data_IF_795778076796
#
_entry.id   IF_795778076796
#
_cell.length_a   1.000
_cell.length_b   1.000
_cell.length_c   1.000
_cell.angle_alpha   90.00
_cell.angle_beta   90.00
_cell.angle_gamma   90.00
#
_symmetry.space_group_name_H-M   'P 1'
#
loop_
_entity.id
_entity.type
_entity.pdbx_description
1 polymer ?
#
# COMPACT_ATOMS: atom_id res chain seq x y z
N UNK A 1 -30.43 -34.97 -20.11
CA UNK A 1 -30.91 -34.22 -19.52
C UNK A 1 -30.34 -32.50 -19.94
N UNK A 2 -30.94 -31.42 -19.48
CA UNK A 2 -30.30 -29.95 -19.94
C UNK A 2 -30.61 -28.96 -19.24
N UNK A 3 -29.52 -27.98 -19.87
CA UNK A 3 -29.85 -26.36 -19.40
C UNK A 3 -29.68 -26.59 -18.01
N UNK A 4 -29.17 -24.86 -17.80
CA UNK A 4 -28.58 -23.66 -17.75
C UNK A 4 -27.38 -23.50 -17.25
N UNK A 5 -26.33 -22.61 -17.37
CA UNK A 5 -26.38 -21.32 -17.95
C UNK A 5 -25.05 -21.25 -18.64
N UNK A 6 -25.12 -20.31 -19.67
CA UNK A 6 -23.82 -20.06 -20.58
C UNK A 6 -24.73 -18.61 -21.61
N UNK A 7 -24.53 -17.39 -21.04
CA UNK A 7 -24.60 -16.38 -22.46
C UNK A 7 -24.90 -14.80 -20.98
N UNK A 8 -23.87 -13.97 -21.50
CA UNK A 8 -24.77 -12.19 -21.64
C UNK A 8 -23.44 -12.02 -22.56
N UNK A 9 -24.18 -11.39 -23.62
CA UNK A 9 -23.08 -11.18 -24.87
C UNK A 9 -22.86 -9.98 -24.58
N UNK A 10 -21.65 -9.41 -25.06
CA UNK A 10 -21.60 -8.06 -25.68
C UNK A 10 -22.74 -7.49 -26.26
N UNK A 11 -23.37 -6.14 -25.34
CA UNK A 11 -23.75 -4.99 -26.40
C UNK A 11 -23.96 -4.15 -25.41
N UNK A 12 -23.31 -2.90 -25.59
CA UNK A 12 -23.07 -1.34 -25.59
C UNK A 12 -22.35 -0.63 -26.42
N UNK A 13 -22.64 -0.81 -27.70
CA UNK A 13 -22.53 0.52 -28.41
C UNK A 13 -21.33 1.50 -28.96
N UNK A 14 -20.76 0.87 -30.03
CA UNK A 14 -19.45 2.02 -30.55
C UNK A 14 -20.10 3.37 -31.13
N UNK A 15 -19.00 4.36 -30.90
CA UNK A 15 -18.92 5.11 -32.01
C UNK A 15 -18.54 6.28 -31.39
N UNK A 16 -17.53 7.03 -31.83
CA UNK A 16 -16.77 8.47 -32.46
C UNK A 16 -16.86 9.33 -31.72
N UNK A 17 -15.53 10.35 -31.64
CA UNK A 17 -15.03 10.81 -32.43
C UNK A 17 -13.48 10.52 -32.12
N UNK A 18 -12.57 10.65 -34.02
CA UNK A 18 -11.27 10.92 -33.86
C UNK A 18 -11.16 11.52 -35.31
N UNK A 19 -10.96 12.70 -35.34
CA UNK A 19 -10.50 13.31 -36.91
C UNK A 19 -9.41 14.75 -36.48
N UNK A 20 -8.45 14.37 -37.01
CA UNK A 20 -7.44 15.50 -37.69
C UNK A 20 -7.10 16.43 -37.13
N UNK A 21 -5.07 16.18 -36.79
CA UNK A 21 -4.81 17.81 -36.76
C UNK A 21 -4.81 18.85 -37.92
N UNK A 22 -5.10 20.35 -37.36
CA UNK A 22 -4.04 21.13 -38.09
C UNK A 22 -4.14 22.33 -37.57
N UNK A 23 -2.81 22.87 -37.24
CA UNK A 23 -2.21 24.16 -37.14
C UNK A 23 -3.18 25.54 -35.87
N UNK A 24 -2.93 25.13 -34.75
CA UNK A 24 -3.13 27.14 -34.65
C UNK A 24 -3.13 27.09 -32.85
N UNK A 25 -2.19 27.60 -32.34
CA UNK A 25 -1.46 28.39 -31.18
C UNK A 25 -1.69 27.47 -30.19
N UNK A 26 -0.62 27.22 -29.20
CA UNK A 26 -0.59 27.50 -27.63
C UNK A 26 -1.20 28.21 -27.03
N UNK A 27 -1.93 28.48 -26.05
CA UNK A 27 -2.20 29.12 -24.93
C UNK A 27 -2.43 28.19 -23.80
N UNK A 28 -1.54 28.87 -22.38
CA UNK A 28 -1.90 27.55 -21.29
C UNK A 28 -3.20 27.80 -20.57
N UNK A 29 -3.78 26.48 -19.87
CA UNK A 29 -4.49 26.37 -19.23
C UNK A 29 -4.01 24.74 -18.28
N UNK A 30 -4.54 24.99 -16.90
CA UNK A 30 -3.87 24.09 -16.31
C UNK A 30 -5.29 23.08 -15.31
N UNK A 31 -4.77 21.78 -15.07
CA UNK A 31 -5.61 20.74 -14.76
C UNK A 31 -6.63 21.27 -13.89
N UNK A 32 -7.68 20.81 -14.15
CA UNK A 32 -9.17 20.78 -12.87
C UNK A 32 -9.14 20.95 -12.05
N UNK A 33 -9.42 21.70 -10.95
CA UNK A 33 -9.42 20.76 -9.08
C UNK A 33 -11.03 20.28 -9.06
N UNK A 34 -11.05 19.38 -8.51
CA UNK A 34 -12.40 19.27 -7.27
C UNK A 34 -11.76 19.84 -6.17
N UNK A 35 -12.84 19.85 -5.19
CA UNK A 35 -12.80 20.44 -4.00
C UNK A 35 -13.94 19.59 -3.09
N UNK A 36 -13.02 19.39 -1.92
CA UNK A 36 -13.26 19.25 -0.77
C UNK A 36 -12.58 20.05 0.32
N UNK A 37 -13.81 20.87 1.33
CA UNK A 37 -12.95 22.06 1.89
C UNK A 37 -12.18 21.65 3.15
N UNK A 38 -11.17 22.41 3.73
CA UNK A 38 -10.24 22.30 5.21
C UNK A 38 -9.06 20.89 4.98
N UNK A 39 -8.67 20.75 3.92
CA UNK A 39 -7.20 19.88 3.99
C UNK A 39 -6.40 20.84 3.52
N UNK A 40 -5.58 20.89 4.10
CA UNK A 40 -4.25 21.66 3.99
C UNK A 40 -3.38 20.51 3.22
N UNK A 41 -2.95 20.41 2.10
CA UNK A 41 -2.46 19.69 0.95
C UNK A 41 -0.61 19.72 1.80
N UNK A 42 -0.17 19.06 2.69
CA UNK A 42 0.71 18.86 3.06
C UNK A 42 1.61 17.86 1.86
N UNK A 43 1.62 18.04 0.41
CA UNK A 43 2.15 17.51 -0.95
C UNK A 43 3.96 17.36 -0.21
N UNK A 44 4.76 17.87 0.68
CA UNK A 44 5.93 18.31 0.66
C UNK A 44 7.10 17.81 1.91
N UNK A 45 6.26 17.42 3.04
CA UNK A 45 6.88 17.22 3.97
C UNK A 45 6.93 15.99 4.81
N UNK A 46 6.48 14.83 4.71
CA UNK A 46 5.84 13.50 5.15
C UNK A 46 7.15 12.38 3.77
N UNK A 47 6.44 12.54 2.72
CA UNK A 47 6.90 11.74 1.70
C UNK A 47 8.63 10.90 1.52
N UNK A 48 9.27 12.21 1.71
CA UNK A 48 10.31 12.22 1.86
C UNK A 48 11.21 11.28 3.28
N UNK A 49 10.31 10.87 3.78
CA UNK A 49 10.50 10.19 5.10
C UNK A 49 10.24 8.69 4.40
N UNK A 50 9.15 8.55 3.79
CA UNK A 50 8.58 6.82 3.88
C UNK A 50 9.91 6.28 2.49
N UNK A 51 10.22 7.35 1.59
CA UNK A 51 11.36 6.62 0.90
C UNK A 51 12.23 6.04 1.06
N UNK A 52 12.71 6.76 2.13
CA UNK A 52 13.93 6.14 2.63
C UNK A 52 13.65 5.13 3.76
N UNK A 53 12.68 5.01 4.51
CA UNK A 53 12.75 4.11 5.22
C UNK A 53 12.42 2.93 3.90
N UNK A 54 11.64 2.74 2.91
CA UNK A 54 11.52 1.60 2.24
C UNK A 54 13.00 1.25 1.60
N UNK A 55 13.61 2.14 0.99
CA UNK A 55 14.92 2.27 0.38
C UNK A 55 16.09 1.31 1.79
N UNK A 56 15.88 1.54 2.99
CA UNK A 56 16.79 1.20 4.10
C UNK A 56 16.13 -0.37 4.13
N UNK A 57 14.85 -0.34 4.34
CA UNK A 57 14.31 -2.14 4.22
C UNK A 57 14.81 -2.90 3.35
N UNK A 58 14.45 -1.96 1.74
CA UNK A 58 14.83 -2.94 0.75
C UNK A 58 16.55 -3.37 0.57
N UNK A 59 17.32 -2.66 1.04
CA UNK A 59 18.84 -2.85 1.49
C UNK A 59 18.76 -4.01 2.38
N UNK A 60 18.31 -4.24 3.81
CA UNK A 60 18.38 -4.98 5.05
C UNK A 60 17.64 -6.17 4.40
N UNK A 61 16.68 -6.54 3.29
CA UNK A 61 15.86 -7.65 3.24
C UNK A 61 17.02 -8.89 2.62
N UNK A 62 16.32 -9.73 3.26
CA UNK A 62 17.08 -10.88 2.83
C UNK A 62 16.62 -11.16 1.25
N UNK A 63 17.57 -11.30 0.10
CA UNK A 63 17.77 -11.49 -1.29
C UNK A 63 16.64 -12.52 -1.69
N UNK A 64 16.20 -13.63 -1.04
CA UNK A 64 15.32 -14.50 -1.56
C UNK A 64 13.89 -13.74 -1.15
N UNK A 65 13.83 -12.75 -0.43
CA UNK A 65 11.94 -12.15 -0.17
C UNK A 65 12.09 -10.96 -1.50
N UNK A 66 13.67 -10.59 -1.71
CA UNK A 66 13.73 -9.01 -2.66
C UNK A 66 13.07 -10.42 -3.99
N UNK A 67 14.08 -10.73 -4.06
CA UNK A 67 13.39 -11.63 -5.91
C UNK A 67 11.80 -12.00 -5.59
N UNK A 68 11.03 -12.01 -4.99
CA UNK A 68 9.51 -11.94 -4.62
C UNK A 68 9.33 -10.50 -4.59
N UNK A 69 9.35 -9.62 -4.36
CA UNK A 69 8.74 -8.41 -4.43
C UNK A 69 8.22 -7.86 -5.65
N UNK A 70 7.41 -7.17 -5.81
CA UNK A 70 6.70 -6.92 -6.84
C UNK A 70 7.69 -5.20 -7.36
N UNK A 71 7.91 -5.62 -8.63
CA UNK A 71 8.98 -4.20 -9.10
C UNK A 71 8.81 -2.95 -8.06
N UNK A 72 7.65 -2.87 -8.59
CA UNK A 72 6.77 -0.88 -8.14
C UNK A 72 6.06 -1.54 -6.52
N UNK A 73 6.28 -0.44 -5.44
CA UNK A 73 6.02 -1.05 -4.04
C UNK A 73 5.23 0.40 -3.90
N UNK A 74 4.29 1.33 -4.16
CA UNK A 74 3.42 2.11 -3.60
C UNK A 74 3.23 1.74 -1.91
N UNK A 75 3.75 3.35 -1.15
CA UNK A 75 2.92 2.94 0.43
C UNK A 75 2.09 3.87 0.40
N UNK A 76 0.76 4.19 0.60
CA UNK A 76 -0.30 5.42 0.68
C UNK A 76 -0.66 5.35 2.29
N UNK A 77 -0.99 6.44 3.03
CA UNK A 77 -1.39 6.54 3.95
C UNK A 77 -2.60 6.94 3.66
N UNK A 78 -4.07 6.42 4.90
CA UNK A 78 -5.36 6.17 4.95
C UNK A 78 -5.69 6.73 5.67
N UNK A 79 -7.09 7.22 6.24
CA UNK A 79 -7.92 7.22 7.39
C UNK A 79 -8.14 6.61 7.82
N UNK A 80 -8.20 6.60 9.54
CA UNK A 80 -9.29 5.59 10.42
C UNK A 80 -10.67 4.38 9.37
N UNK A 81 -11.29 5.37 8.75
CA UNK A 81 -12.57 5.43 7.80
C UNK A 81 -11.88 4.16 6.91
N UNK A 82 -11.50 5.27 5.80
CA UNK A 82 -11.05 4.24 4.51
C UNK A 82 -10.39 2.89 5.24
N UNK A 83 -9.48 2.68 5.76
CA UNK A 83 -8.92 1.51 6.48
C UNK A 83 -9.88 0.89 6.91
N UNK A 84 -10.91 0.94 7.49
CA UNK A 84 -12.01 0.35 8.10
C UNK A 84 -13.05 -0.46 7.14
N UNK A 85 -13.23 0.32 5.83
CA UNK A 85 -13.83 -0.16 4.88
C UNK A 85 -12.90 -0.81 3.88
N UNK A 86 -11.70 -0.60 3.66
CA UNK A 86 -10.94 -1.59 2.98
C UNK A 86 -11.13 -2.83 3.48
N UNK A 87 -10.89 -3.06 4.86
CA UNK A 87 -10.63 -4.08 5.54
C UNK A 87 -11.81 -5.26 5.88
N UNK A 88 -12.96 -4.24 5.43
CA UNK A 88 -14.40 -4.83 5.70
C UNK A 88 -14.72 -5.51 4.33
N UNK A 89 -14.24 -4.72 2.96
CA UNK A 89 -14.51 -5.42 1.96
C UNK A 89 -13.81 -6.51 1.51
N UNK A 90 -12.49 -6.07 1.85
CA UNK A 90 -11.12 -7.16 1.60
C UNK A 90 -10.81 -8.25 2.24
N UNK A 91 -10.92 -8.55 3.55
CA UNK A 91 -10.63 -9.10 4.60
C UNK A 91 -11.77 -9.80 5.36
N UNK A 92 -13.21 -9.11 5.36
CA UNK A 92 -14.68 -9.23 5.85
C UNK A 92 -14.22 -8.75 8.03
N UNK A 93 -13.00 -8.09 7.97
CA UNK A 93 -13.14 -7.76 9.60
C UNK A 93 -13.40 -5.69 9.11
N UNK A 94 -14.93 -6.00 10.14
CA UNK A 94 -15.30 -4.39 9.95
C UNK A 94 -14.76 -3.22 11.60
N UNK A 95 -13.42 -3.20 11.11
CA UNK A 95 -12.75 -2.45 12.24
C UNK A 95 -11.36 -1.95 11.10
N UNK A 96 -11.00 -0.82 11.69
CA UNK A 96 -9.58 -0.21 11.54
C UNK A 96 -8.27 -1.21 11.16
N UNK A 97 -7.60 -1.03 10.25
CA UNK A 97 -6.08 -1.96 10.28
C UNK A 97 -5.09 -0.71 10.06
N UNK A 98 -4.34 -1.28 10.78
CA UNK A 98 -2.64 -0.42 11.15
C UNK A 98 -2.02 -0.66 9.71
N UNK A 99 -1.90 -1.73 9.01
CA UNK A 99 -1.91 -1.73 7.66
C UNK A 99 -2.44 -2.79 6.70
N UNK A 100 -2.52 -2.98 5.37
CA UNK A 100 -3.14 -3.48 4.70
C UNK A 100 -1.93 -3.40 3.43
N UNK A 101 -1.96 -4.89 2.47
CA UNK A 101 -1.20 -5.06 1.68
C UNK A 101 -1.68 -5.77 0.67
N UNK A 102 -1.62 -5.35 -0.92
CA UNK A 102 -2.26 -5.51 -2.02
C UNK A 102 -0.86 -6.11 -2.82
N UNK A 103 -0.96 -7.65 -3.58
CA UNK A 103 -0.09 -7.99 -4.47
C UNK A 103 -0.59 -7.89 -5.90
N UNK A 104 -0.39 -7.23 -7.08
CA UNK A 104 -0.99 -7.22 -7.96
C UNK A 104 0.06 -7.81 -9.33
N UNK A 105 0.41 -9.25 -8.95
CA UNK A 105 1.07 -9.49 -9.66
C UNK A 105 2.80 -9.47 -9.22
N UNK A 106 3.66 -9.53 -9.92
CA UNK A 106 5.17 -9.17 -10.23
C UNK A 106 5.16 -7.51 -10.16
N UNK A 107 4.86 -6.78 -10.81
CA UNK A 107 4.86 -5.67 -11.49
C UNK A 107 4.45 -4.63 -10.16
N UNK A 108 3.48 -5.07 -9.92
CA UNK A 108 3.13 -3.74 -9.05
C UNK A 108 2.32 -4.23 -7.25
N UNK A 109 2.52 -3.45 -5.91
CA UNK A 109 2.03 -3.62 -4.95
C UNK A 109 1.88 -2.88 -4.02
N UNK A 110 1.23 -2.95 -3.24
CA UNK A 110 0.28 -1.60 -2.58
C UNK A 110 0.36 -1.65 -1.11
N UNK A 111 1.11 -0.91 -0.15
CA UNK A 111 0.62 -0.98 1.41
C UNK A 111 -0.08 0.50 1.68
N UNK A 112 -1.71 -0.31 2.45
CA UNK A 112 -2.01 0.81 2.89
C UNK A 112 -1.82 1.17 4.49
N UNK A 113 -1.00 1.81 5.29
CA UNK A 113 -1.00 2.39 6.37
C UNK A 113 -1.63 3.19 7.51
N UNK A 114 -2.42 2.95 8.23
CA UNK A 114 -3.45 4.16 8.82
C UNK A 114 -2.44 5.03 10.14
N UNK A 115 -2.05 5.87 10.17
CA UNK A 115 -1.17 6.98 10.32
C UNK A 115 -2.11 6.98 11.84
N UNK A 116 -3.11 7.03 12.17
CA UNK A 116 -4.00 6.94 13.69
C UNK A 116 -3.85 6.24 14.34
N UNK A 117 -4.30 5.10 13.80
CA UNK A 117 -4.06 3.32 14.33
C UNK A 117 -2.62 3.01 14.69
N UNK A 118 -1.49 3.44 13.99
CA UNK A 118 -0.44 3.22 14.23
C UNK A 118 0.38 4.17 15.10
N UNK A 119 -0.42 5.01 15.76
CA UNK A 119 0.13 6.77 16.70
C UNK A 119 -0.47 5.99 18.11
N UNK A 120 -1.33 5.26 18.00
CA UNK A 120 -2.25 4.61 19.03
C UNK A 120 -1.83 3.54 19.43
N UNK A 121 -1.34 2.51 18.93
CA UNK A 121 -0.67 1.70 18.72
C UNK A 121 0.82 1.70 19.05
N UNK A 122 1.81 2.41 18.82
CA UNK A 122 2.94 2.33 19.54
C UNK A 122 2.58 3.69 20.59
N UNK A 123 1.68 4.45 21.35
CA UNK A 123 1.83 4.81 22.44
C UNK A 123 1.44 3.33 23.14
N UNK A 124 0.68 2.70 23.12
CA UNK A 124 0.20 1.46 23.65
C UNK A 124 1.02 0.31 24.33
N UNK A 125 2.24 0.03 23.28
CA UNK A 125 3.18 -0.68 22.99
C UNK A 125 4.38 -0.09 23.66
N UNK A 126 4.35 1.32 24.06
CA UNK A 126 5.53 2.24 24.63
C UNK A 126 6.70 2.39 23.36
N UNK A 127 6.17 2.53 22.49
CA UNK A 127 7.43 2.14 20.71
C UNK A 127 7.20 4.02 20.38
N UNK A 128 8.32 4.35 19.59
CA UNK A 128 8.37 5.03 18.95
C UNK A 128 7.48 5.48 17.89
N UNK A 129 7.05 6.48 16.90
CA UNK A 129 5.92 6.55 16.07
C UNK A 129 6.81 5.83 14.81
N UNK A 130 8.26 6.01 14.91
CA UNK A 130 8.95 6.46 13.85
C UNK A 130 9.38 4.93 13.65
N UNK A 131 9.78 3.98 14.95
CA UNK A 131 9.60 2.45 14.81
C UNK A 131 8.41 1.81 14.18
N UNK A 132 7.19 2.18 15.39
CA UNK A 132 5.71 1.50 14.03
C UNK A 132 5.57 1.32 12.77
N UNK A 133 5.83 2.74 12.66
CA UNK A 133 5.67 3.01 11.29
C UNK A 133 6.50 2.04 10.05
N UNK A 134 7.63 1.98 10.74
CA UNK A 134 8.70 1.02 9.62
C UNK A 134 8.75 -0.04 9.90
N UNK A 135 8.08 -0.81 11.06
CA UNK A 135 7.80 -2.17 11.49
C UNK A 135 6.66 -2.46 10.72
N UNK A 136 5.37 -1.54 10.35
CA UNK A 136 4.44 -1.85 9.35
C UNK A 136 4.79 -1.83 7.72
N UNK A 137 5.34 -1.21 7.47
CA UNK A 137 6.19 -1.01 6.05
C UNK A 137 6.68 -2.38 5.89
N UNK A 138 7.89 -2.54 7.00
CA UNK A 138 8.34 -4.01 7.09
C UNK A 138 7.30 -5.29 6.83
N UNK A 139 6.38 -5.27 7.37
CA UNK A 139 5.59 -6.31 7.86
C UNK A 139 4.63 -6.44 6.48
N UNK A 140 4.51 -5.49 5.63
CA UNK A 140 3.94 -5.30 4.61
C UNK A 140 4.51 -5.35 3.15
N UNK A 141 5.56 -5.07 3.26
CA UNK A 141 6.46 -5.69 2.52
C UNK A 141 6.99 -7.38 2.51
N UNK A 142 6.98 -7.84 3.51
CA UNK A 142 6.86 -9.33 3.46
C UNK A 142 6.01 -9.97 3.03
N UNK A 143 4.95 -9.37 3.76
CA UNK A 143 3.50 -9.82 3.14
C UNK A 143 3.52 -9.80 1.52
N UNK A 144 3.78 -8.76 0.68
CA UNK A 144 4.09 -8.56 -0.86
C UNK A 144 5.08 -9.43 -1.12
N UNK A 145 6.28 -10.16 -0.79
CA UNK A 145 7.19 -10.73 -0.73
C UNK A 145 6.75 -12.42 -0.27
N UNK A 146 5.49 -12.72 -0.10
CA UNK A 146 4.79 -13.74 -0.14
C UNK A 146 5.55 -14.82 1.43
N UNK A 147 5.05 -13.65 2.39
CA UNK A 147 6.01 -14.15 3.61
C UNK A 147 4.78 -13.87 4.58
N UNK A 148 3.70 -15.08 5.09
CA UNK A 148 2.53 -14.73 5.99
C UNK A 148 2.67 -14.98 7.57
N UNK A 149 2.44 -14.30 8.17
CA UNK A 149 2.86 -14.33 9.20
C UNK A 149 1.49 -15.28 10.07
N UNK A 150 0.24 -15.14 9.34
CA UNK A 150 -0.71 -15.84 9.26
C UNK A 150 -0.66 -17.43 9.01
N UNK A 151 0.65 -17.50 8.50
CA UNK A 151 0.80 -19.23 8.54
C UNK A 151 1.32 -19.79 9.65
N UNK A 152 0.77 -20.92 10.34
CA UNK A 152 1.83 -21.43 11.27
C UNK A 152 2.79 -22.52 10.99
N UNK A 153 3.62 -22.16 11.98
CA UNK A 153 4.76 -23.14 11.87
C UNK A 153 6.06 -22.53 11.46
N UNK A 154 6.65 -22.91 10.68
CA UNK A 154 8.61 -22.44 11.03
C UNK A 154 8.35 -20.93 9.73
N UNK A 155 7.39 -20.60 9.25
CA UNK A 155 7.20 -19.79 8.46
C UNK A 155 6.65 -18.32 9.08
N UNK A 156 5.67 -18.48 9.98
CA UNK A 156 5.65 -17.05 10.97
C UNK A 156 6.92 -17.57 11.88
N UNK A 157 7.68 -18.20 12.23
CA UNK A 157 8.97 -17.68 13.07
C UNK A 157 10.00 -17.38 11.99
N UNK A 158 10.35 -17.27 10.99
CA UNK A 158 11.11 -17.07 10.42
C UNK A 158 10.84 -16.00 10.16
N UNK A 159 9.50 -14.98 9.59
CA UNK A 159 9.15 -13.59 9.64
C UNK A 159 9.00 -13.05 10.54
N UNK A 160 8.97 -13.40 12.05
CA UNK A 160 9.39 -12.68 13.15
C UNK A 160 10.84 -12.53 13.04
N UNK A 161 11.51 -13.62 13.41
CA UNK A 161 12.87 -13.26 13.14
C UNK A 161 13.33 -12.12 12.35
N UNK A 162 13.05 -12.18 10.82
CA UNK A 162 13.80 -11.37 9.75
C UNK A 162 13.41 -9.52 10.69
N UNK A 163 11.83 -9.97 10.79
CA UNK A 163 11.13 -8.68 11.05
C UNK A 163 12.19 -7.69 12.46
N UNK A 164 12.13 -8.90 13.45
CA UNK A 164 13.25 -8.26 14.70
C UNK A 164 14.86 -8.06 14.40
N UNK A 165 15.12 -9.04 12.98
CA UNK A 165 16.81 -8.59 13.04
C UNK A 165 17.19 -7.46 12.03
N UNK A 166 16.07 -6.85 11.35
CA UNK A 166 15.57 -5.47 10.26
C UNK A 166 15.27 -4.21 11.04
N UNK A 167 14.65 -4.54 12.00
CA UNK A 167 14.61 -3.52 13.12
C UNK A 167 15.45 -3.16 14.07
N UNK A 168 16.75 -3.89 14.70
CA UNK A 168 17.63 -3.76 14.94
C UNK A 168 18.64 -3.47 14.55
N UNK A 169 18.92 -3.23 12.95
CA UNK A 169 19.62 -2.45 12.15
C UNK A 169 19.04 -1.01 11.90
N UNK A 170 17.76 -0.80 12.14
CA UNK A 170 17.03 1.07 11.64
C UNK A 170 17.73 1.58 13.14
N UNK A 171 18.14 2.56 12.67
CA UNK A 171 18.26 3.85 14.46
C UNK A 171 16.90 4.15 14.00
N UNK A 172 16.71 4.37 14.89
CA UNK A 172 15.09 4.88 15.50
C UNK A 172 14.92 5.93 16.50
N UNK A 173 16.54 6.32 17.03
CA UNK A 173 16.73 7.63 17.10
C UNK A 173 16.30 8.39 16.68
N UNK A 174 15.84 9.56 17.09
CA UNK A 174 15.17 11.00 16.92
C UNK A 174 15.42 12.23 18.08
#
# INVERSE_FOLDING_TARGET
>A
MPRHFLNFRRSAITKINFRMASLGNIKSAAPVRSFSEGGSWVMGIEMLKMDTIIKTIKKLLPKAVIKKLPKEIIVKEVSKGESREINRKYRHKNKPANVLSFCYGKDYGEILVCPEVIRKEAKEQDNSYKYQMTWMILHGMLHLGGMHHEESGDIAKKTERIEKEILSKIDFVN
#
